data_IF_930239956157
#
_entry.id   IF_930239956157
#
_cell.length_a   1.000
_cell.length_b   1.000
_cell.length_c   1.000
_cell.angle_alpha   90.00
_cell.angle_beta   90.00
_cell.angle_gamma   90.00
#
_symmetry.space_group_name_H-M   'P 1'
#
loop_
_entity.id
_entity.type
_entity.pdbx_description
1 polymer ?
#
# COMPACT_ATOMS: atom_id res chain seq x y z
N UNK A 1 -17.22 -19.71 -6.59
CA UNK A 1 -15.98 -19.74 -6.17
C UNK A 1 -15.44 -20.38 -4.99
N UNK A 2 -14.99 -21.70 -4.75
CA UNK A 2 -14.81 -21.69 -3.02
C UNK A 2 -12.98 -22.01 -3.68
N UNK A 3 -12.98 -21.97 -2.72
CA UNK A 3 -10.74 -22.16 -2.11
C UNK A 3 -10.74 -22.93 -0.78
N UNK A 4 -9.73 -24.19 -0.97
CA UNK A 4 -9.50 -24.53 0.18
C UNK A 4 -8.38 -24.60 0.66
N UNK A 5 -7.90 -22.88 0.27
CA UNK A 5 -6.72 -22.41 1.36
C UNK A 5 -7.09 -21.76 2.59
N UNK A 6 -6.34 -22.38 3.76
CA UNK A 6 -6.42 -21.80 5.06
C UNK A 6 -6.61 -20.39 4.98
N UNK A 7 -7.76 -19.33 5.79
CA UNK A 7 -7.48 -18.24 6.23
C UNK A 7 -7.41 -17.69 7.82
N UNK A 8 -7.32 -16.53 8.28
CA UNK A 8 -8.06 -16.43 9.61
C UNK A 8 -8.97 -15.10 9.69
N UNK A 9 -9.52 -15.33 10.82
CA UNK A 9 -10.80 -14.14 10.53
C UNK A 9 -10.60 -13.68 11.87
N UNK A 10 -10.26 -12.56 11.84
CA UNK A 10 -10.46 -11.44 13.22
C UNK A 10 -11.70 -10.79 13.13
N UNK A 11 -12.30 -11.16 13.95
CA UNK A 11 -14.08 -10.26 14.29
C UNK A 11 -15.39 -10.63 12.62
N UNK A 12 -14.78 -11.75 12.37
CA UNK A 12 -15.16 -12.21 11.28
C UNK A 12 -15.10 -11.54 9.85
N UNK A 13 -13.85 -10.84 9.79
CA UNK A 13 -13.07 -10.51 8.51
C UNK A 13 -11.66 -10.97 8.36
N UNK A 14 -11.74 -11.67 7.53
CA UNK A 14 -10.43 -12.02 6.66
C UNK A 14 -9.09 -11.54 6.57
N UNK A 15 -8.53 -11.76 7.41
CA UNK A 15 -7.15 -11.10 7.48
C UNK A 15 -6.07 -11.50 6.88
N UNK A 16 -5.71 -10.29 6.12
CA UNK A 16 -4.43 -10.32 4.60
C UNK A 16 -3.65 -11.17 5.16
N UNK A 17 -2.84 -12.35 4.57
CA UNK A 17 -1.79 -12.61 4.76
C UNK A 17 -0.40 -11.87 4.28
N UNK A 18 -0.85 -11.22 3.55
CA UNK A 18 0.08 -9.97 2.70
C UNK A 18 -0.39 -8.56 2.98
N UNK A 19 0.83 -7.80 2.48
CA UNK A 19 0.45 -6.61 2.17
C UNK A 19 -0.54 -6.03 1.24
N UNK A 20 -1.15 -5.19 1.78
CA UNK A 20 -2.93 -4.63 0.46
C UNK A 20 -2.54 -3.71 0.21
N UNK A 21 -1.37 -2.97 0.60
CA UNK A 21 -1.11 -1.55 0.44
C UNK A 21 -0.40 -1.77 -1.21
N UNK A 22 0.19 -2.57 -2.08
CA UNK A 22 -0.05 -3.04 -3.17
C UNK A 22 -0.25 -2.27 -4.56
N UNK A 23 0.32 -2.20 -5.66
CA UNK A 23 -0.22 -1.92 -6.87
C UNK A 23 -1.25 -3.15 -7.75
N UNK A 24 -0.15 -4.41 -7.22
CA UNK A 24 -1.09 -5.53 -7.27
C UNK A 24 -1.92 -5.98 -7.09
N UNK A 25 -2.43 -5.45 -5.49
CA UNK A 25 -3.56 -5.36 -4.82
C UNK A 25 -4.55 -4.51 -5.00
N UNK A 26 -4.27 -3.65 -5.91
CA UNK A 26 -5.08 -2.27 -6.50
C UNK A 26 -5.27 -0.79 -5.57
N UNK A 27 -4.46 -1.21 -5.10
CA UNK A 27 -3.95 0.16 -4.31
C UNK A 27 -3.55 1.20 -4.93
N UNK A 28 -3.43 2.66 -4.59
CA UNK A 28 -3.08 3.42 -5.51
C UNK A 28 -2.87 5.09 -4.40
N UNK A 29 -1.53 5.28 -5.38
CA UNK A 29 -1.12 7.04 -4.73
C UNK A 29 -2.24 7.58 -5.09
N UNK A 30 -2.80 8.57 -4.57
CA UNK A 30 -3.78 9.67 -5.03
C UNK A 30 -3.60 11.14 -4.86
N UNK A 31 -2.54 11.48 -4.05
CA UNK A 31 -1.41 12.24 -3.71
C UNK A 31 -0.10 11.70 -2.93
N UNK A 32 0.93 13.36 -3.87
CA UNK A 32 2.04 12.42 -3.79
C UNK A 32 2.64 12.56 -4.79
N UNK A 33 4.15 13.45 -4.89
CA UNK A 33 5.26 13.44 -6.09
C UNK A 33 5.95 12.13 -5.85
N UNK A 34 6.37 11.52 -7.20
CA UNK A 34 7.25 10.98 -7.22
C UNK A 34 8.20 10.93 -8.44
N UNK A 35 9.87 10.59 -8.81
CA UNK A 35 9.78 10.40 -9.95
C UNK A 35 9.63 9.22 -10.82
N UNK A 36 9.49 8.38 -10.35
CA UNK A 36 8.52 7.00 -10.58
C UNK A 36 7.46 6.50 -10.60
N UNK A 37 6.09 6.38 -11.18
CA UNK A 37 5.25 5.97 -10.84
C UNK A 37 5.35 4.78 -10.10
N UNK A 38 3.81 4.83 -9.36
CA UNK A 38 4.21 3.87 -7.94
C UNK A 38 5.49 3.12 -7.36
N UNK A 39 6.22 4.27 -7.09
CA UNK A 39 7.74 4.19 -6.32
C UNK A 39 7.16 3.72 -4.91
N UNK A 40 6.26 4.13 -4.10
CA UNK A 40 5.62 3.81 -2.79
C UNK A 40 5.30 2.58 -2.53
N UNK A 41 4.34 2.29 -3.85
CA UNK A 41 3.35 0.79 -3.42
C UNK A 41 4.14 -0.15 -4.63
N UNK A 42 5.22 -0.37 -4.80
CA UNK A 42 5.71 -0.73 -6.03
C UNK A 42 6.01 -2.55 -5.53
N UNK A 43 6.06 -2.50 -4.02
CA UNK A 43 6.71 -4.20 -3.32
C UNK A 43 7.81 -3.79 -3.35
N UNK A 44 8.85 -2.83 -3.77
CA UNK A 44 10.44 -3.06 -3.64
C UNK A 44 10.42 -2.19 -2.13
N UNK A 45 10.98 -3.18 -1.37
CA UNK A 45 11.67 -2.59 -0.16
C UNK A 45 12.84 -2.88 0.10
N UNK A 46 14.00 -2.93 -0.67
CA UNK A 46 15.26 -2.98 -1.13
C UNK A 46 15.72 -2.10 -1.62
N UNK A 47 15.02 -1.57 -2.72
CA UNK A 47 16.24 -0.53 -3.57
C UNK A 47 15.74 0.88 -3.11
N UNK A 48 15.62 1.32 -2.43
CA UNK A 48 15.49 2.98 -1.81
C UNK A 48 17.13 4.13 -1.95
N UNK A 49 17.21 4.74 -2.68
CA UNK A 49 17.81 5.50 -2.98
C UNK A 49 17.15 7.18 -3.05
N UNK A 50 18.11 7.88 -3.70
CA UNK A 50 17.55 9.19 -3.45
C UNK A 50 16.88 9.53 -5.21
N UNK A 51 17.46 8.50 -5.93
CA UNK A 51 16.56 8.44 -7.32
C UNK A 51 15.22 7.84 -7.34
N UNK A 52 15.49 6.27 -6.54
CA UNK A 52 14.31 5.46 -6.63
C UNK A 52 13.88 5.34 -5.10
N UNK A 53 12.52 5.12 -5.38
CA UNK A 53 11.73 4.34 -4.06
C UNK A 53 10.86 5.52 -3.25
N UNK A 54 11.21 6.74 -3.19
CA UNK A 54 10.96 7.73 -2.74
C UNK A 54 9.13 8.48 -3.37
N UNK A 55 8.19 9.06 -2.51
CA UNK A 55 7.19 9.67 -2.96
C UNK A 55 7.04 10.66 -1.51
N UNK A 56 6.90 12.03 -1.88
CA UNK A 56 7.14 13.23 -1.32
C UNK A 56 5.98 14.38 -1.49
N UNK A 57 5.72 15.22 -0.72
CA UNK A 57 4.94 16.48 -0.80
C UNK A 57 5.58 17.72 -0.20
N UNK A 58 4.75 18.72 -0.51
CA UNK A 58 5.34 19.82 0.27
C UNK A 58 5.05 20.02 2.01
N UNK A 59 5.66 20.76 2.38
CA UNK A 59 5.40 20.88 3.39
C UNK A 59 4.62 22.51 3.91
N UNK A 60 3.42 22.14 4.38
CA UNK A 60 2.56 23.27 4.42
C UNK A 60 1.41 23.26 3.59
N UNK A 61 1.83 22.33 2.46
CA UNK A 61 0.60 21.98 0.79
C UNK A 61 0.87 20.97 0.61
N UNK A 62 -0.34 19.85 0.53
CA UNK A 62 -0.33 18.64 0.04
C UNK A 62 -0.05 17.91 1.31
N UNK A 63 -0.77 16.62 0.68
CA UNK A 63 -0.34 15.07 1.41
C UNK A 63 0.27 14.29 0.78
N UNK A 64 0.60 13.19 1.44
CA UNK A 64 0.91 11.17 0.49
C UNK A 64 -0.67 10.55 1.35
N UNK A 65 -1.42 10.82 0.00
CA UNK A 65 -2.72 9.82 0.08
C UNK A 65 -2.44 8.64 -0.41
N UNK A 66 -3.00 7.87 0.39
CA UNK A 66 -3.28 5.78 -0.53
C UNK A 66 -4.47 5.57 -0.53
N UNK A 67 -4.74 5.27 -1.37
CA UNK A 67 -6.30 4.27 -1.45
C UNK A 67 -6.38 3.05 -1.32
N UNK A 68 -6.90 2.34 -0.54
CA UNK A 68 -6.64 0.77 -0.69
C UNK A 68 -8.08 0.07 -1.43
N UNK A 69 -8.39 -1.08 -2.08
CA UNK A 69 -8.87 -1.67 -2.96
C UNK A 69 -10.14 -1.81 -2.40
N UNK A 70 -10.22 -1.50 -1.08
CA UNK A 70 -11.48 -1.57 -0.57
C UNK A 70 -10.90 -1.22 0.84
N UNK A 71 -12.08 -0.95 2.18
CA UNK A 71 -11.76 -0.49 3.29
C UNK A 71 -11.44 -1.88 3.99
N UNK A 72 -10.41 -1.42 4.93
CA UNK A 72 -9.56 -2.11 5.91
C UNK A 72 -9.68 -2.08 7.37
N UNK A 73 -9.12 -3.13 8.22
CA UNK A 73 -8.50 -2.20 9.30
C UNK A 73 -7.15 -1.99 9.16
N UNK A 74 -6.41 -0.88 9.80
CA UNK A 74 -4.98 -1.17 9.62
C UNK A 74 -4.92 -1.74 10.60
N UNK A 75 -3.98 -2.56 10.65
CA UNK A 75 -3.10 -2.90 12.39
C UNK A 75 -1.81 -2.88 12.39
N UNK A 76 -1.27 -2.22 11.34
CA UNK A 76 0.51 -1.56 11.14
C UNK A 76 0.75 -1.05 10.39
N UNK A 77 1.57 0.01 9.90
CA UNK A 77 2.33 0.94 8.80
C UNK A 77 3.61 0.95 9.38
N UNK A 78 4.66 0.91 8.60
CA UNK A 78 6.03 1.19 8.50
C UNK A 78 6.98 1.56 7.44
#
# INVERSE_FOLDING_TARGET
MFTSRPFTLEKGLVVPSENVATVSACASVIEGVSRSRNALLNGDTRSYDWDSGYTCHQLGSGNIVIQLAQPYIISSLR
#
